data_IF_435411366978
#
_entry.id   IF_435411366978
#
_cell.length_a   1.000
_cell.length_b   1.000
_cell.length_c   1.000
_cell.angle_alpha   90.00
_cell.angle_beta   90.00
_cell.angle_gamma   90.00
#
_symmetry.space_group_name_H-M   'P 1'
#
loop_
_entity.id
_entity.type
_entity.pdbx_description
1 polymer ?
#
# COMPACT_ATOMS: atom_id res chain seq x y z
N UNK A 1 0.96 7.56 -3.37
CA UNK A 1 0.65 6.34 -2.38
C UNK A 1 -0.91 5.78 -2.50
N UNK A 2 -1.28 4.98 -3.24
CA UNK A 2 -2.61 4.52 -2.95
C UNK A 2 -2.28 3.43 -2.37
N UNK A 3 -2.69 2.57 -0.94
CA UNK A 3 -3.02 1.55 -0.48
C UNK A 3 -4.68 1.10 -0.37
N UNK A 4 -4.90 0.01 -0.60
CA UNK A 4 -6.20 -1.00 -0.99
C UNK A 4 -6.47 -1.80 -0.02
N UNK A 5 -6.89 -2.05 0.68
CA UNK A 5 -6.84 -3.10 1.62
C UNK A 5 -8.24 -3.85 1.43
N UNK A 6 -8.39 -5.28 0.87
CA UNK A 6 -9.68 -5.97 1.07
C UNK A 6 -9.64 -6.79 2.34
N UNK A 7 -11.06 -6.85 2.55
CA UNK A 7 -11.29 -7.28 3.92
C UNK A 7 -11.65 -9.15 3.78
N UNK A 8 -11.40 -9.93 4.39
CA UNK A 8 -11.40 -11.36 4.53
C UNK A 8 -12.54 -11.07 5.33
N UNK A 9 -12.69 -10.97 6.48
CA UNK A 9 -13.66 -11.20 7.64
C UNK A 9 -13.73 -10.16 8.55
N UNK A 10 -14.87 -9.47 8.59
CA UNK A 10 -15.34 -8.60 9.64
C UNK A 10 -16.17 -9.28 10.81
N UNK A 11 -15.51 -9.72 12.11
CA UNK A 11 -15.94 -9.38 13.49
C UNK A 11 -16.18 -8.48 14.34
N UNK A 12 -16.90 -8.91 15.73
CA UNK A 12 -17.15 -7.58 16.50
C UNK A 12 -15.92 -7.03 17.09
N UNK A 13 -14.86 -7.66 16.83
CA UNK A 13 -13.44 -7.19 17.44
C UNK A 13 -11.84 -7.34 16.33
N UNK A 14 -12.44 -7.65 15.45
CA UNK A 14 -11.15 -7.58 14.68
C UNK A 14 -11.50 -7.73 13.71
N UNK A 15 -10.66 -7.02 12.35
CA UNK A 15 -10.92 -6.79 10.25
C UNK A 15 -9.80 -7.76 10.76
N UNK A 16 -9.96 -9.13 9.66
CA UNK A 16 -9.06 -9.75 8.60
C UNK A 16 -8.98 -9.33 7.37
N UNK A 17 -7.72 -8.68 7.04
CA UNK A 17 -7.85 -8.86 5.70
C UNK A 17 -7.28 -9.49 4.95
N UNK A 18 -8.11 -10.03 3.28
CA UNK A 18 -7.34 -11.11 2.85
C UNK A 18 -6.23 -10.75 1.87
N UNK A 19 -5.94 -9.71 1.46
CA UNK A 19 -4.85 -8.68 0.28
C UNK A 19 -4.71 -7.26 0.65
N UNK A 20 -3.59 -7.22 0.40
CA UNK A 20 -2.94 -5.95 0.27
C UNK A 20 -2.69 -5.29 -1.16
N UNK A 21 -3.09 -4.13 -1.91
CA UNK A 21 -2.33 -4.23 -2.47
C UNK A 21 -1.97 -2.60 -2.41
N UNK A 22 -0.66 -2.17 -2.68
CA UNK A 22 0.17 -0.85 -2.99
C UNK A 22 0.44 -0.73 -3.64
N UNK A 23 0.08 0.49 -4.09
CA UNK A 23 0.43 1.38 -5.34
C UNK A 23 1.28 2.57 -5.20
N UNK A 24 2.34 2.63 -5.95
CA UNK A 24 2.90 3.90 -6.31
C UNK A 24 3.25 4.20 -7.52
N UNK A 25 2.91 5.66 -7.84
CA UNK A 25 3.40 6.37 -8.94
C UNK A 25 4.52 7.12 -9.15
N UNK A 26 5.51 6.72 -9.03
CA UNK A 26 7.03 7.08 -9.50
C UNK A 26 7.47 8.36 -10.85
N UNK A 27 7.58 9.44 -10.52
CA UNK A 27 8.11 10.31 -11.45
C UNK A 27 9.33 9.60 -11.97
N UNK A 28 9.91 10.24 -13.12
CA UNK A 28 11.52 9.97 -13.80
C UNK A 28 12.67 10.06 -13.31
N UNK A 29 12.05 11.54 -12.61
CA UNK A 29 13.34 12.52 -11.50
C UNK A 29 13.67 11.85 -10.52
N UNK A 30 12.92 10.63 -10.13
CA UNK A 30 12.49 10.29 -8.74
C UNK A 30 13.39 8.30 -9.00
N UNK A 31 14.74 8.49 -7.49
CA UNK A 31 15.20 7.43 -7.80
C UNK A 31 14.57 5.92 -6.88
N UNK A 32 14.17 5.14 -7.91
CA UNK A 32 13.21 4.19 -8.10
C UNK A 32 13.73 2.90 -6.92
N UNK A 33 15.61 3.10 -6.58
CA UNK A 33 16.16 1.82 -6.13
C UNK A 33 16.25 2.32 -4.82
N UNK A 34 16.23 3.81 -4.46
CA UNK A 34 16.26 4.17 -3.12
C UNK A 34 14.95 3.87 -2.36
N UNK A 35 13.68 4.59 -3.72
CA UNK A 35 12.70 4.25 -2.97
C UNK A 35 12.09 2.60 -2.70
N UNK A 36 12.52 1.90 -3.55
CA UNK A 36 12.34 0.38 -3.06
C UNK A 36 12.53 -0.25 -2.30
N UNK A 37 14.20 0.37 -1.88
CA UNK A 37 14.94 -0.16 -0.90
C UNK A 37 14.08 0.16 0.35
N UNK A 38 13.54 1.39 0.39
CA UNK A 38 13.31 1.49 1.78
C UNK A 38 11.65 0.99 2.40
N UNK A 39 11.27 1.11 1.08
CA UNK A 39 9.39 -0.10 1.27
C UNK A 39 9.88 -1.94 1.42
N UNK A 40 10.67 -2.52 1.15
CA UNK A 40 11.30 -3.27 1.70
C UNK A 40 11.82 -2.97 3.18
N UNK A 41 12.53 -2.89 3.45
CA UNK A 41 12.82 -2.02 5.38
C UNK A 41 11.47 -2.06 5.93
N UNK A 42 10.83 -1.03 5.28
CA UNK A 42 9.62 -0.84 6.20
C UNK A 42 8.97 -1.70 6.23
N UNK A 43 8.33 -2.19 5.09
CA UNK A 43 7.33 -3.20 4.67
C UNK A 43 8.06 -4.72 5.67
N UNK A 44 9.11 -5.08 5.14
CA UNK A 44 9.76 -6.86 5.18
C UNK A 44 9.42 -7.38 3.99
N UNK A 45 9.22 -6.53 2.51
CA UNK A 45 9.20 -6.84 1.12
C UNK A 45 10.58 -7.21 0.19
N UNK A 46 10.44 -7.47 -1.01
CA UNK A 46 11.05 -7.97 -1.58
C UNK A 46 10.79 -7.96 -3.27
N UNK A 47 12.08 -7.45 -3.84
CA UNK A 47 11.77 -7.32 -5.53
C UNK A 47 10.68 -8.04 -6.26
N UNK A 48 10.66 -9.49 -5.89
CA UNK A 48 9.40 -10.20 -6.64
C UNK A 48 8.08 -10.17 -5.79
N UNK A 49 8.11 -9.59 -4.83
CA UNK A 49 6.53 -9.10 -4.40
C UNK A 49 6.08 -7.48 -5.02
N UNK A 50 6.67 -7.29 -6.09
CA UNK A 50 6.34 -6.14 -7.45
C UNK A 50 6.22 -6.27 -8.27
N UNK A 51 5.14 -5.90 -9.07
CA UNK A 51 5.01 -5.31 -10.24
C UNK A 51 5.65 -4.15 -11.16
N UNK A 52 6.67 -3.85 -12.09
CA UNK A 52 6.59 -2.30 -12.58
C UNK A 52 6.23 -2.35 -13.55
N UNK A 53 4.94 -1.40 -13.84
CA UNK A 53 5.26 -1.10 -15.48
C UNK A 53 5.37 0.68 -15.66
N UNK A 54 6.30 0.60 -16.68
CA UNK A 54 6.53 2.04 -17.52
C UNK A 54 4.86 2.46 -17.95
N UNK A 55 4.60 3.14 -18.19
CA UNK A 55 3.36 4.22 -18.59
C UNK A 55 3.49 5.90 -18.67
N UNK A 56 2.52 6.09 -19.57
CA UNK A 56 2.92 7.74 -19.68
C UNK A 56 1.60 7.86 -18.58
N UNK A 57 2.13 9.42 -17.84
CA UNK A 57 1.32 10.18 -17.13
C UNK A 57 0.44 11.58 -17.71
N UNK A 58 -0.43 12.04 -17.06
CA UNK A 58 -1.50 12.81 -17.20
C UNK A 58 -0.77 13.96 -18.20
N UNK A 59 0.34 14.49 -18.02
CA UNK A 59 0.94 15.39 -18.58
C UNK A 59 1.96 14.88 -19.86
N UNK A 60 1.50 13.64 -20.28
CA UNK A 60 3.08 12.92 -21.49
C UNK A 60 4.32 12.66 -21.23
N UNK A 61 4.77 12.96 -19.69
CA UNK A 61 5.99 12.49 -19.09
C UNK A 61 5.66 10.92 -18.58
N UNK A 62 6.51 10.10 -18.78
CA UNK A 62 6.86 8.87 -18.62
C UNK A 62 6.71 8.72 -17.15
N UNK A 63 5.82 8.01 -16.56
CA UNK A 63 6.16 7.40 -15.28
C UNK A 63 6.07 5.84 -15.21
N UNK A 64 6.25 5.45 -13.85
CA UNK A 64 6.59 4.21 -13.04
C UNK A 64 5.26 3.90 -12.30
N UNK A 65 4.55 2.75 -12.87
CA UNK A 65 3.82 2.20 -11.74
C UNK A 65 4.13 0.93 -10.94
N UNK A 66 4.25 1.11 -9.91
CA UNK A 66 4.99 0.16 -9.13
C UNK A 66 3.42 -0.48 -8.46
N UNK A 67 3.40 -1.92 -8.30
CA UNK A 67 2.31 -2.48 -7.62
C UNK A 67 2.91 -3.56 -6.55
N UNK A 68 2.91 -3.89 -5.34
CA UNK A 68 2.75 -4.98 -4.46
C UNK A 68 1.26 -5.26 -4.45
N UNK A 69 1.09 -6.44 -4.91
CA UNK A 69 -0.03 -7.48 -4.07
C UNK A 69 0.53 -8.57 -3.98
N UNK A 70 -0.35 -8.30 -2.16
CA UNK A 70 0.06 -9.77 -1.22
C UNK A 70 -1.40 -10.24 -0.66
N UNK A 71 -0.99 -12.07 -0.71
CA UNK A 71 -2.42 -12.67 -0.08
C UNK A 71 -1.21 -13.55 0.82
N UNK A 72 -2.62 -13.32 1.45
CA UNK A 72 -2.89 -14.43 2.66
C UNK A 72 -2.02 -14.75 3.60
N UNK A 73 -0.80 -14.80 3.99
CA UNK A 73 -0.15 -15.38 5.26
C UNK A 73 0.50 -13.90 5.74
N UNK A 74 1.43 -13.22 4.24
CA UNK A 74 1.74 -12.08 5.31
C UNK A 74 1.13 -10.71 5.27
N UNK A 75 -0.37 -10.86 5.46
CA UNK A 75 -1.36 -9.57 5.19
C UNK A 75 -1.48 -8.96 6.59
N UNK A 76 -1.55 -9.53 7.66
CA UNK A 76 -1.76 -9.61 9.01
C UNK A 76 -0.44 -8.79 9.26
N UNK A 77 0.72 -8.93 9.39
CA UNK A 77 1.93 -8.39 9.53
C UNK A 77 1.98 -7.15 8.82
N UNK A 78 1.54 -7.56 7.65
CA UNK A 78 2.12 -5.66 7.02
C UNK A 78 0.64 -4.31 7.28
N UNK A 79 -0.38 -5.33 7.24
CA UNK A 79 -1.44 -4.09 8.12
C UNK A 79 -1.10 -3.67 9.21
N UNK A 80 -0.62 -4.84 9.96
CA UNK A 80 -0.32 -4.15 11.83
C UNK A 80 0.95 -3.16 11.07
N UNK A 81 1.83 -3.16 10.61
CA UNK A 81 2.69 -2.41 10.35
C UNK A 81 2.48 -1.01 9.81
N UNK A 82 1.38 -0.77 8.71
CA UNK A 82 0.88 0.15 8.04
C UNK A 82 0.69 0.89 9.56
N UNK A 83 -0.95 0.14 10.25
CA UNK A 83 -1.79 0.26 11.49
C UNK A 83 -1.10 0.98 11.88
N UNK A 84 0.05 0.73 12.87
CA UNK A 84 1.10 1.23 13.56
C UNK A 84 1.66 2.47 13.25
N UNK A 85 1.96 2.67 12.02
CA UNK A 85 2.87 3.85 11.41
C UNK A 85 2.01 4.71 11.37
N UNK A 86 0.59 4.80 11.43
CA UNK A 86 0.11 5.81 11.21
C UNK A 86 -0.37 6.50 12.44
N UNK A 87 -0.33 7.90 12.39
CA UNK A 87 -0.16 8.38 13.88
C UNK A 87 -1.66 8.68 14.29
N UNK A 88 -1.76 8.82 15.45
CA UNK A 88 -3.66 8.26 16.37
C UNK A 88 -4.40 9.20 15.45
N UNK A 89 -4.07 10.67 15.02
CA UNK A 89 -4.78 11.58 14.59
C UNK A 89 -5.38 11.69 13.28
N UNK A 90 -4.31 10.95 12.17
CA UNK A 90 -4.81 10.62 11.14
C UNK A 90 -5.30 9.00 11.19
N UNK A 91 -5.55 8.17 11.68
CA UNK A 91 -6.22 6.66 12.51
C UNK A 91 -7.18 7.63 12.75
N UNK A 92 -7.89 8.51 13.45
CA UNK A 92 -9.08 8.87 14.03
C UNK A 92 -10.01 9.66 12.69
N UNK A 93 -9.13 10.39 11.81
CA UNK A 93 -9.61 10.77 10.44
C UNK A 93 -10.47 9.46 10.12
N UNK A 94 -9.84 8.67 9.29
CA UNK A 94 -9.43 7.58 8.64
C UNK A 94 -10.82 7.25 9.18
N UNK A 95 -10.92 7.08 10.62
CA UNK A 95 -12.38 6.13 11.07
C UNK A 95 -13.06 6.64 11.20
N UNK A 96 -13.19 8.38 11.48
CA UNK A 96 -14.26 9.12 11.03
C UNK A 96 -14.92 9.31 9.79
N UNK A 97 -13.83 9.16 8.69
CA UNK A 97 -14.46 9.26 7.25
C UNK A 97 -14.23 7.89 6.91
N UNK A 98 -14.45 6.67 7.48
CA UNK A 98 -14.49 5.64 6.87
C UNK A 98 -15.23 4.94 5.68
N UNK A 99 -16.86 5.73 5.19
CA UNK A 99 -17.64 5.42 4.46
C UNK A 99 -16.62 5.51 3.11
N UNK A 100 -16.08 6.73 2.92
CA UNK A 100 -15.40 7.60 1.98
C UNK A 100 -14.42 6.91 1.58
N UNK A 101 -14.01 5.52 2.18
CA UNK A 101 -12.68 4.85 2.07
C UNK A 101 -12.92 3.64 1.30
N UNK A 102 -13.76 3.01 1.60
CA UNK A 102 -14.86 1.78 1.36
C UNK A 102 -15.14 1.88 -0.31
N UNK A 103 -14.72 1.02 -0.80
CA UNK A 103 -15.70 0.99 -2.32
C UNK A 103 -16.41 -0.14 -2.38
#
# INVERSE_FOLDING_TARGET
MNISLTILKKTQKKLDFRTIEITFVIHETEDIDKFLSHLFEIFGLSDTDFSIKKTEGHHGNIIQLIRAHLIRDRVPEITNKILSSINVTDLKTINNDLLYYLD
#
